data_IF_246786678686
#
_entry.id   IF_246786678686
#
_cell.length_a   1.000
_cell.length_b   1.000
_cell.length_c   1.000
_cell.angle_alpha   90.00
_cell.angle_beta   90.00
_cell.angle_gamma   90.00
#
_symmetry.space_group_name_H-M   'P 1'
#
loop_
_entity.id
_entity.type
_entity.pdbx_description
1 polymer ?
#
# COMPACT_ATOMS: atom_id res chain seq x y z
N UNK A 1 -23.04 -16.39 21.86
CA UNK A 1 -22.51 -14.98 21.62
C UNK A 1 -20.85 -15.68 20.78
N UNK A 2 -20.82 -15.51 20.24
CA UNK A 2 -19.75 -16.35 18.70
C UNK A 2 -18.47 -15.11 19.11
N UNK A 3 -17.61 -15.94 19.75
CA UNK A 3 -16.67 -16.08 19.91
C UNK A 3 -15.97 -15.05 18.57
N UNK A 4 -15.65 -13.80 18.41
CA UNK A 4 -15.21 -13.93 16.29
C UNK A 4 -13.30 -14.27 16.41
N UNK A 5 -13.79 -14.83 15.83
CA UNK A 5 -12.65 -15.59 15.08
C UNK A 5 -11.25 -14.27 15.00
N UNK A 6 -10.49 -14.31 15.81
CA UNK A 6 -9.50 -13.58 15.80
C UNK A 6 -8.79 -12.63 14.56
N UNK A 7 -8.88 -13.16 13.45
CA UNK A 7 -9.01 -12.38 12.23
C UNK A 7 -10.17 -11.26 12.04
N UNK A 8 -11.62 -12.14 11.99
CA UNK A 8 -12.16 -10.88 11.87
C UNK A 8 -12.48 -9.85 12.85
N UNK A 9 -12.23 -10.68 14.52
CA UNK A 9 -11.69 -8.87 14.68
C UNK A 9 -10.81 -7.97 14.73
N UNK A 10 -9.62 -8.29 14.65
CA UNK A 10 -8.14 -7.32 13.93
C UNK A 10 -8.60 -6.78 12.93
N UNK A 11 -9.28 -7.23 11.73
CA UNK A 11 -9.71 -6.99 10.66
C UNK A 11 -11.34 -5.74 10.74
N UNK A 12 -12.13 -5.99 11.52
CA UNK A 12 -12.74 -4.77 12.43
C UNK A 12 -12.24 -3.54 12.88
N UNK A 13 -11.32 -4.06 13.74
CA UNK A 13 -10.31 -2.95 14.45
C UNK A 13 -9.83 -2.01 13.41
N UNK A 14 -8.91 -3.06 12.23
CA UNK A 14 -8.50 -1.79 11.16
C UNK A 14 -9.69 -1.11 10.87
N UNK A 15 -10.92 -2.14 10.28
CA UNK A 15 -11.94 -0.72 8.83
C UNK A 15 -12.21 0.20 10.14
N UNK A 16 -12.15 0.24 11.13
CA UNK A 16 -12.59 0.92 12.46
C UNK A 16 -11.84 2.30 12.64
N UNK A 17 -10.87 2.07 11.99
CA UNK A 17 -9.05 2.49 12.11
C UNK A 17 -9.60 2.77 14.31
N UNK A 18 -9.59 1.83 14.68
CA UNK A 18 -9.35 1.22 16.15
C UNK A 18 -7.78 0.97 16.43
N UNK A 19 -6.99 2.16 16.35
CA UNK A 19 -5.38 2.11 15.73
C UNK A 19 -4.62 1.50 17.37
N UNK A 20 -5.52 2.33 18.38
CA UNK A 20 -4.86 1.92 20.41
C UNK A 20 -5.07 0.05 20.39
N UNK A 21 -6.35 -0.04 20.05
CA UNK A 21 -6.90 -1.66 20.07
C UNK A 21 -6.12 -2.30 19.03
N UNK A 22 -5.88 -2.30 17.84
CA UNK A 22 -5.01 -2.94 17.24
C UNK A 22 -3.42 -2.66 17.65
N UNK A 23 -3.12 -1.71 18.30
CA UNK A 23 -1.34 -1.65 18.85
C UNK A 23 -1.50 -2.57 19.89
N UNK A 24 -2.27 -2.79 20.53
CA UNK A 24 -2.57 -3.61 22.10
C UNK A 24 -2.17 -5.08 21.46
N UNK A 25 -3.12 -5.52 20.66
CA UNK A 25 -3.50 -6.96 19.95
C UNK A 25 -1.56 -7.26 19.01
N UNK A 26 -0.73 -5.87 18.26
CA UNK A 26 0.45 -6.31 17.64
C UNK A 26 1.29 -6.67 18.89
N UNK A 27 1.48 -5.83 20.17
CA UNK A 27 1.85 -5.91 21.52
C UNK A 27 1.99 -7.70 21.78
N UNK A 28 0.92 -8.22 21.79
CA UNK A 28 0.29 -9.58 22.39
C UNK A 28 0.97 -10.63 21.21
N UNK A 29 1.38 -10.07 19.70
CA UNK A 29 1.96 -11.23 18.86
C UNK A 29 0.90 -11.30 18.00
N UNK A 30 -0.03 -10.74 17.86
CA UNK A 30 -0.99 -10.76 16.63
C UNK A 30 0.09 -10.66 15.22
N UNK A 31 -0.18 -11.89 14.41
CA UNK A 31 0.71 -11.38 12.97
C UNK A 31 0.11 -10.34 12.19
N UNK A 32 1.20 -9.13 12.39
CA UNK A 32 0.67 -8.18 11.27
C UNK A 32 -0.03 -7.86 10.03
N UNK A 33 0.79 -9.58 9.34
CA UNK A 33 0.32 -9.42 7.96
C UNK A 33 -1.25 -10.38 8.01
N UNK A 34 -1.73 -10.96 9.07
CA UNK A 34 -3.30 -11.77 9.10
C UNK A 34 -4.22 -11.31 8.48
N UNK A 35 -4.72 -12.04 7.66
CA UNK A 35 -5.69 -11.99 6.39
C UNK A 35 -7.07 -12.28 6.80
N UNK A 36 -7.99 -11.72 6.56
CA UNK A 36 -9.58 -12.05 6.95
C UNK A 36 -9.75 -12.96 5.97
N UNK A 37 -10.82 -13.50 6.15
CA UNK A 37 -11.31 -14.84 5.30
C UNK A 37 -11.74 -14.55 3.67
N UNK A 38 -11.37 -13.68 3.26
CA UNK A 38 -10.77 -13.34 1.93
C UNK A 38 -9.71 -12.95 1.26
N UNK A 39 -9.00 -13.37 2.27
CA UNK A 39 -7.31 -12.89 1.83
C UNK A 39 -6.95 -11.69 2.56
N UNK A 40 -7.79 -10.62 2.65
CA UNK A 40 -7.03 -8.77 3.07
C UNK A 40 -6.52 -8.98 4.26
N UNK A 41 -5.04 -8.50 3.84
CA UNK A 41 -4.16 -8.16 5.00
C UNK A 41 -5.29 -6.62 5.85
N UNK A 42 -4.66 -6.45 6.78
CA UNK A 42 -4.84 -5.79 8.03
C UNK A 42 -4.51 -4.16 7.05
N UNK A 43 -3.41 -4.40 6.60
CA UNK A 43 -2.91 -3.07 5.79
C UNK A 43 -4.09 -2.57 4.86
N UNK A 44 -4.26 -3.92 4.14
CA UNK A 44 -5.17 -3.33 2.84
C UNK A 44 -6.57 -3.19 3.26
N UNK A 45 -6.72 -3.55 4.52
CA UNK A 45 -8.19 -3.62 5.13
C UNK A 45 -8.11 -1.82 5.68
N UNK A 46 -7.34 -1.26 6.59
CA UNK A 46 -7.21 0.00 6.49
C UNK A 46 -6.58 1.23 5.63
N UNK A 47 -5.92 0.27 4.67
CA UNK A 47 -5.70 1.88 3.45
C UNK A 47 -6.93 1.69 2.59
N UNK A 48 -7.74 0.48 2.81
CA UNK A 48 -8.96 0.71 1.52
C UNK A 48 -9.71 1.92 2.49
N UNK A 49 -10.37 1.77 3.34
CA UNK A 49 -10.94 2.78 4.59
C UNK A 49 -10.53 4.17 5.01
N UNK A 50 -8.99 4.44 4.21
CA UNK A 50 -8.66 5.41 4.41
C UNK A 50 -8.20 5.69 5.96
N UNK A 51 -7.70 5.08 6.51
CA UNK A 51 -7.51 4.97 7.88
C UNK A 51 -6.01 5.05 8.02
N UNK A 52 -5.56 6.20 7.54
CA UNK A 52 -4.48 6.72 7.63
C UNK A 52 -3.18 6.32 8.81
N UNK A 53 -3.71 6.67 10.19
CA UNK A 53 -3.01 6.56 11.52
C UNK A 53 -2.67 5.05 11.57
N UNK A 54 -3.93 4.21 11.25
CA UNK A 54 -4.01 2.69 11.55
C UNK A 54 -2.74 2.00 10.70
N UNK A 55 -3.12 2.42 9.35
CA UNK A 55 -1.81 2.22 8.23
C UNK A 55 -0.84 2.22 8.60
N UNK A 56 -0.15 4.11 9.13
CA UNK A 56 0.98 4.28 9.72
C UNK A 56 1.53 3.18 10.74
N UNK A 57 0.94 3.16 11.75
CA UNK A 57 1.18 1.87 12.68
C UNK A 57 1.23 0.33 12.06
N UNK A 58 0.44 -0.09 11.59
CA UNK A 58 0.94 -1.41 10.79
C UNK A 58 2.06 -1.22 9.89
N UNK A 59 2.42 -0.61 9.19
CA UNK A 59 4.25 -0.23 8.18
C UNK A 59 5.16 -0.01 9.17
N UNK A 60 5.26 0.72 10.32
CA UNK A 60 5.51 0.45 11.62
C UNK A 60 6.17 -1.09 12.03
N UNK A 61 5.15 -1.60 12.08
CA UNK A 61 5.16 -2.76 13.02
C UNK A 61 5.31 -4.29 12.28
N UNK A 62 5.88 -3.56 11.01
CA UNK A 62 6.50 -4.71 9.41
C UNK A 62 5.50 -5.09 8.81
N UNK A 63 4.47 -4.68 8.23
CA UNK A 63 3.18 -5.33 7.53
C UNK A 63 3.99 -5.22 6.06
N UNK A 64 3.91 -6.24 5.67
CA UNK A 64 4.26 -6.44 4.07
C UNK A 64 3.54 -5.38 3.00
N UNK A 65 4.02 -5.06 2.33
CA UNK A 65 3.16 -3.87 1.15
C UNK A 65 2.41 -4.37 0.21
N UNK A 66 2.69 -5.38 -0.50
CA UNK A 66 2.40 -5.90 -1.74
C UNK A 66 1.51 -7.11 -1.49
N UNK A 67 1.19 -7.72 -0.32
CA UNK A 67 0.44 -8.83 -0.22
C UNK A 67 -0.72 -8.89 -0.77
N UNK A 68 -0.84 -9.94 -1.83
CA UNK A 68 -1.88 -10.01 -2.52
C UNK A 68 -3.33 -10.40 -1.58
N UNK A 69 -4.49 -10.31 -1.71
CA UNK A 69 -5.75 -10.95 -1.56
C UNK A 69 -6.39 -11.87 -2.47
N UNK A 70 -6.96 -12.79 -1.94
CA UNK A 70 -7.97 -13.76 -2.95
C UNK A 70 -8.34 -13.12 -4.34
N UNK A 71 -8.16 -12.11 -4.56
CA UNK A 71 -8.52 -11.43 -6.26
C UNK A 71 -7.22 -10.94 -6.46
N UNK A 72 -6.56 -10.77 -5.86
CA UNK A 72 -4.72 -10.50 -6.66
C UNK A 72 -4.67 -8.70 -6.22
N UNK A 73 -5.47 -8.65 -5.66
CA UNK A 73 -5.51 -6.93 -5.28
C UNK A 73 -4.48 -6.93 -4.16
N UNK A 74 -3.38 -5.99 -4.61
CA UNK A 74 -2.70 -4.73 -3.00
C UNK A 74 -3.14 -3.65 -2.31
N UNK A 75 -2.88 -3.71 -1.20
CA UNK A 75 -3.51 -2.44 -0.64
C UNK A 75 -3.25 -1.22 -1.57
N UNK A 76 -2.54 -0.53 -2.40
CA UNK A 76 -1.76 0.33 -3.29
C UNK A 76 -3.41 -0.37 -4.42
N UNK A 77 -3.70 -0.89 -4.55
CA UNK A 77 -4.65 -0.54 -5.61
C UNK A 77 -5.93 -0.42 -4.78
N UNK A 78 -6.33 -0.90 -3.79
CA UNK A 78 -7.60 -0.29 -3.00
C UNK A 78 -7.29 0.70 -2.70
N UNK A 79 -6.56 1.53 -2.81
CA UNK A 79 -6.25 2.60 -2.30
C UNK A 79 -6.46 3.67 -3.56
N UNK A 80 -5.83 3.00 -4.85
CA UNK A 80 -5.70 3.99 -6.50
C UNK A 80 -7.86 4.13 -6.76
N UNK A 81 -8.55 2.56 -6.36
CA UNK A 81 -9.55 2.61 -6.60
C UNK A 81 -10.17 3.55 -5.66
N UNK A 82 -9.65 3.87 -4.40
CA UNK A 82 -10.33 5.06 -3.03
C UNK A 82 -10.48 5.96 -3.49
N UNK A 83 -8.87 6.24 -3.95
CA UNK A 83 -8.58 7.93 -3.92
C UNK A 83 -7.71 8.64 -3.16
N UNK A 84 -7.24 7.45 -1.55
CA UNK A 84 -6.79 8.24 -0.68
C UNK A 84 -5.30 8.73 -0.79
N UNK A 85 -4.83 9.37 -1.63
CA UNK A 85 -3.71 10.01 -1.66
C UNK A 85 -2.24 10.01 -0.52
N UNK A 86 -2.90 10.80 0.49
CA UNK A 86 -1.84 10.45 1.80
C UNK A 86 -1.26 9.20 1.83
N UNK A 87 -2.15 8.10 1.85
CA UNK A 87 -2.20 6.41 1.97
C UNK A 87 -1.14 6.07 1.16
N UNK A 88 -1.63 6.37 -0.19
CA UNK A 88 -1.08 6.02 -1.50
C UNK A 88 0.66 6.60 -1.21
N UNK A 89 0.99 7.48 -0.86
CA UNK A 89 1.78 7.97 -0.74
C UNK A 89 2.52 7.07 0.42
N UNK A 90 2.02 6.89 1.82
CA UNK A 90 2.71 6.21 2.34
C UNK A 90 3.12 4.64 2.19
N UNK A 91 2.51 4.40 1.74
CA UNK A 91 2.36 3.00 0.58
C UNK A 91 3.70 2.63 -0.46
N UNK A 92 4.03 3.75 -1.07
CA UNK A 92 5.15 4.08 -1.91
C UNK A 92 6.03 4.64 -1.45
N UNK A 93 6.37 4.99 -0.29
CA UNK A 93 7.79 5.73 0.34
C UNK A 93 8.16 4.04 1.26
N UNK A 94 6.97 3.39 1.60
CA UNK A 94 7.15 1.84 2.75
C UNK A 94 7.74 0.83 1.06
N UNK A 95 7.91 1.15 0.00
CA UNK A 95 8.31 0.24 -1.35
C UNK A 95 7.41 -0.50 -1.87
N UNK A 96 6.16 0.18 -1.89
CA UNK A 96 4.31 -0.48 -2.40
C UNK A 96 5.00 -0.81 -4.15
N UNK A 97 5.23 -1.79 -5.08
CA UNK A 97 5.19 -1.86 -6.24
C UNK A 97 4.07 -0.95 -6.96
N UNK A 98 4.30 0.27 -7.76
CA UNK A 98 3.51 0.93 -8.50
C UNK A 98 2.88 0.39 -9.58
N UNK A 99 3.75 -0.47 -10.23
CA UNK A 99 3.06 -1.37 -11.88
C UNK A 99 2.78 -2.69 -10.90
N UNK A 100 2.26 -3.34 -9.65
CA UNK A 100 1.65 -4.48 -9.32
C UNK A 100 0.62 -4.60 -10.31
N UNK A 101 0.54 -5.68 -11.02
CA UNK A 101 -0.56 -6.65 -11.69
C UNK A 101 -0.96 -6.84 -10.87
N UNK A 102 -2.89 -6.69 -10.89
CA UNK A 102 -3.22 -7.60 -9.62
C UNK A 102 -4.95 -7.43 -10.82
N UNK A 103 -4.55 -8.63 -11.53
CA UNK A 103 -5.44 -9.25 -12.64
C UNK A 103 -6.13 -8.72 -13.87
N UNK A 104 -5.15 -7.93 -14.66
CA UNK A 104 -4.91 -7.63 -15.66
C UNK A 104 -5.16 -5.63 -15.65
N UNK A 105 -5.33 -5.26 -14.27
CA UNK A 105 -4.98 -3.93 -14.06
C UNK A 105 -3.81 -3.14 -12.82
N UNK A 106 -3.07 -2.60 -13.11
CA UNK A 106 -2.29 -1.52 -12.12
C UNK A 106 -3.02 -0.83 -11.53
N UNK A 107 -2.28 -0.15 -10.22
CA UNK A 107 -2.89 0.93 -9.70
C UNK A 107 -3.24 1.78 -10.45
N UNK A 108 -1.96 2.52 -11.58
CA UNK A 108 -2.97 3.25 -12.18
C UNK A 108 -4.05 3.23 -13.11
N UNK A 109 -4.04 1.94 -13.60
CA UNK A 109 -5.45 1.79 -14.11
C UNK A 109 -6.77 1.85 -13.05
N UNK A 110 -6.34 1.25 -12.35
CA UNK A 110 -7.62 2.18 -11.33
C UNK A 110 -7.56 3.43 -11.01
N UNK A 111 -6.97 4.10 -10.96
CA UNK A 111 -6.80 5.25 -10.63
C UNK A 111 -7.19 6.48 -11.73
N UNK A 112 -6.93 5.98 -12.50
CA UNK A 112 -7.55 6.41 -14.22
C UNK A 112 -9.56 5.91 -14.60
N UNK A 113 -9.53 4.40 -14.14
CA UNK A 113 -10.86 4.19 -14.15
C UNK A 113 -11.58 5.10 -13.56
N UNK A 114 -11.17 5.76 -12.11
CA UNK A 114 -11.79 6.10 -11.13
C UNK A 114 -11.62 7.40 -10.94
N UNK A 115 -10.71 7.96 -11.84
CA UNK A 115 -10.80 9.76 -12.06
C UNK A 115 -9.68 9.96 -10.67
N UNK A 116 -9.18 8.93 -10.09
CA UNK A 116 -8.24 9.78 -9.11
C UNK A 116 -6.97 10.62 -9.63
N UNK A 117 -7.54 11.75 -10.08
CA UNK A 117 -6.29 12.50 -10.85
C UNK A 117 -4.64 12.40 -9.90
N UNK A 118 -4.63 12.73 -8.38
CA UNK A 118 -3.83 12.99 -7.88
C UNK A 118 -3.00 11.70 -7.59
N UNK A 119 -4.01 10.70 -7.61
CA UNK A 119 -3.16 9.00 -7.18
C UNK A 119 -2.51 8.63 -8.29
N UNK A 120 -3.25 9.25 -9.94
CA UNK A 120 -2.08 8.71 -11.04
C UNK A 120 -1.32 9.48 -11.60
N UNK A 121 -1.01 11.10 -11.05
CA UNK A 121 -0.01 12.15 -10.58
C UNK A 121 1.79 11.01 -9.85
N UNK A 122 0.82 10.83 -8.67
CA UNK A 122 1.75 10.22 -7.69
C UNK A 122 2.28 9.45 -8.52
N UNK A 123 2.07 8.27 -8.69
CA UNK A 123 2.02 6.94 -9.53
C UNK A 123 3.49 7.37 -10.28
N UNK A 124 2.56 8.48 -11.50
CA UNK A 124 3.61 8.59 -12.91
C UNK A 124 5.06 9.67 -12.14
N UNK A 125 5.26 10.23 -11.36
CA UNK A 125 6.24 10.67 -10.64
C UNK A 125 7.03 9.79 -10.03
N UNK A 126 6.70 8.65 -9.16
CA UNK A 126 7.35 7.73 -8.70
C UNK A 126 8.32 6.24 -9.70
N UNK A 127 6.87 6.51 -10.87
CA UNK A 127 7.69 5.59 -12.27
C UNK A 127 8.44 6.32 -12.66
N UNK A 128 8.75 7.84 -12.82
CA UNK A 128 9.73 8.69 -13.98
C UNK A 128 10.90 8.51 -12.70
N UNK A 129 10.89 8.71 -11.57
CA UNK A 129 11.96 8.97 -10.43
C UNK A 129 12.65 7.56 -10.40
N UNK A 130 11.93 6.40 -11.13
CA UNK A 130 12.47 4.95 -10.57
C UNK A 130 13.37 4.35 -12.03
N UNK A 131 12.93 5.39 -13.30
CA UNK A 131 13.58 5.15 -14.69
C UNK A 131 14.64 6.18 -15.02
N UNK A 132 14.92 6.96 -14.04
CA UNK A 132 16.30 8.22 -14.60
C UNK A 132 17.70 7.27 -13.87
N UNK A 133 18.71 7.23 -15.20
CA UNK A 133 19.60 6.45 -14.35
C UNK A 133 20.66 7.62 -13.48
N UNK A 134 20.94 6.95 -12.96
CA UNK A 134 21.41 7.47 -11.65
C UNK A 134 22.47 8.96 -12.34
N UNK A 135 22.35 10.08 -11.43
CA UNK A 135 23.03 11.42 -11.59
C UNK A 135 24.77 11.20 -12.46
N UNK A 136 25.35 9.89 -11.85
CA UNK A 136 26.57 9.93 -12.20
C UNK A 136 26.71 9.25 -13.82
N UNK A 137 25.47 8.45 -14.08
CA UNK A 137 25.40 8.51 -15.72
C UNK A 137 25.66 9.32 -16.80
N UNK A 138 24.61 10.53 -16.01
CA UNK A 138 24.91 11.84 -17.15
C UNK A 138 26.29 12.34 -16.99
N UNK A 139 27.13 11.99 -15.61
CA UNK A 139 28.04 12.99 -15.52
C UNK A 139 29.49 11.88 -16.31
N UNK A 140 28.82 10.08 -16.69
CA UNK A 140 29.54 9.11 -17.22
C UNK A 140 29.59 9.49 -18.87
N UNK A 141 28.93 10.08 -19.60
CA UNK A 141 28.11 10.01 -20.73
C UNK A 141 28.45 12.06 -21.23
N UNK A 142 28.87 12.82 -20.07
CA UNK A 142 29.45 13.69 -19.79
C UNK A 142 30.83 13.92 -20.10
N UNK A 143 31.75 12.57 -19.52
CA UNK A 143 32.87 12.39 -19.72
C UNK A 143 33.24 11.76 -20.86
N UNK A 144 32.29 11.14 -21.41
CA UNK A 144 33.07 10.57 -22.70
C UNK A 144 33.00 11.12 -23.53
N UNK A 145 31.78 11.99 -23.81
CA UNK A 145 31.89 13.01 -25.06
C UNK A 145 32.85 14.27 -24.77
N UNK A 146 33.85 14.03 -23.68
CA UNK A 146 34.97 15.30 -23.91
C UNK A 146 36.27 14.38 -24.12
N UNK A 147 35.90 13.39 -24.48
CA UNK A 147 37.51 11.89 -24.86
C UNK A 147 37.44 12.32 -25.80
#
# INVERSE_FOLDING_TARGET
MTTPLLPDAAAELARQGKTVELSALLQQGLDVNLRDAKGNTLLMIAAYQGRAETVALLLKSGAQVDLRNEKGQTPLGGVAFKGHVDIARMLLDAGADPLADQGGSTPADYATMFGRQEILTLLRERRVAAAQPTRWFSKLIGWMRKR
#
